data_IF_121727885997
#
_entry.id   IF_121727885997
#
_cell.length_a   1.000
_cell.length_b   1.000
_cell.length_c   1.000
_cell.angle_alpha   90.00
_cell.angle_beta   90.00
_cell.angle_gamma   90.00
#
_symmetry.space_group_name_H-M   'P 1'
#
loop_
_entity.id
_entity.type
_entity.pdbx_description
1 polymer ?
#
# COMPACT_ATOMS: atom_id res chain seq x y z
N UNK A 1 8.61 -8.50 28.80
CA UNK A 1 9.01 -7.47 27.65
C UNK A 1 7.43 -6.53 27.39
N UNK A 2 8.13 -5.46 27.27
CA UNK A 2 7.32 -4.84 26.33
C UNK A 2 7.49 -4.81 25.22
N UNK A 3 6.54 -5.74 23.96
CA UNK A 3 6.50 -5.47 22.56
C UNK A 3 7.09 -4.42 22.17
N UNK A 4 7.91 -4.57 21.80
CA UNK A 4 8.27 -3.15 21.25
C UNK A 4 7.15 -2.79 19.94
N UNK A 5 7.53 -1.57 19.54
CA UNK A 5 5.92 -1.46 19.23
C UNK A 5 6.10 -1.90 17.15
N UNK A 6 4.99 -2.12 16.67
CA UNK A 6 5.29 -3.25 15.48
C UNK A 6 5.36 -2.04 14.29
N UNK A 7 6.14 -2.71 13.37
CA UNK A 7 6.40 -2.35 12.25
C UNK A 7 5.87 -1.11 11.89
N UNK A 8 6.11 -0.12 11.29
CA UNK A 8 4.79 1.00 10.55
C UNK A 8 4.97 0.22 8.99
N UNK A 9 4.01 0.56 8.18
CA UNK A 9 4.03 0.33 7.08
C UNK A 9 5.03 0.47 5.94
N UNK A 10 5.42 1.81 6.47
CA UNK A 10 6.87 2.26 5.30
C UNK A 10 8.07 1.69 5.68
N UNK A 11 8.13 1.27 7.17
CA UNK A 11 9.02 0.50 7.79
C UNK A 11 9.00 -1.03 7.26
N UNK A 12 8.09 -1.91 6.83
CA UNK A 12 7.88 -3.02 6.23
C UNK A 12 8.67 -3.06 4.93
N UNK A 13 7.90 -1.95 4.59
CA UNK A 13 8.72 -2.04 2.62
C UNK A 13 10.13 -1.74 2.58
N UNK A 14 10.57 -1.02 3.94
CA UNK A 14 12.10 -0.65 3.74
C UNK A 14 12.35 -1.85 3.91
N UNK A 15 12.58 -2.51 5.09
CA UNK A 15 12.98 -3.95 5.59
C UNK A 15 12.56 -4.90 4.13
N UNK A 16 11.74 -4.77 3.36
CA UNK A 16 11.22 -5.89 2.55
C UNK A 16 12.11 -5.32 1.29
N UNK A 17 13.06 -4.03 1.03
CA UNK A 17 13.48 -3.78 -0.26
C UNK A 17 15.31 -4.28 0.44
N UNK A 18 15.57 -4.19 1.63
CA UNK A 18 17.19 -4.42 2.08
C UNK A 18 17.16 -6.00 2.13
N UNK A 19 15.69 -6.49 2.28
CA UNK A 19 16.28 -7.82 2.04
C UNK A 19 16.51 -8.64 0.57
N UNK A 20 16.12 -7.60 -0.56
CA UNK A 20 16.66 -7.54 -1.84
C UNK A 20 18.15 -7.29 -2.04
N UNK A 21 18.85 -6.18 -1.22
CA UNK A 21 19.65 -5.58 -1.27
C UNK A 21 20.14 -4.82 -0.36
N UNK A 22 21.37 -3.93 0.08
CA UNK A 22 21.83 -3.43 0.63
C UNK A 22 21.26 -1.80 0.18
N UNK A 23 20.75 -0.80 0.28
CA UNK A 23 20.78 0.52 -0.04
C UNK A 23 20.63 1.88 0.33
N UNK A 24 20.23 2.72 0.24
CA UNK A 24 20.21 4.41 0.39
C UNK A 24 18.84 4.56 0.71
N UNK A 25 17.84 5.18 1.70
CA UNK A 25 16.82 5.56 1.67
C UNK A 25 16.25 6.42 0.59
N UNK A 26 17.07 7.28 -0.43
CA UNK A 26 16.99 8.08 -1.38
C UNK A 26 16.57 7.14 -2.20
N UNK A 27 17.52 5.52 -2.82
CA UNK A 27 17.41 4.71 -3.77
C UNK A 27 15.84 4.04 -3.21
N UNK A 28 15.90 3.42 -2.65
CA UNK A 28 14.39 2.96 -1.23
C UNK A 28 13.08 3.69 -2.22
N UNK A 29 13.37 4.75 -1.98
CA UNK A 29 12.09 5.79 -2.39
C UNK A 29 12.04 5.94 -4.27
N UNK A 30 13.03 6.19 -4.70
CA UNK A 30 12.95 5.90 -6.12
C UNK A 30 12.38 4.49 -6.63
N UNK A 31 12.72 3.08 -6.18
CA UNK A 31 12.40 2.25 -6.29
C UNK A 31 10.60 2.19 -5.97
N UNK A 32 10.56 2.40 -4.60
CA UNK A 32 8.96 2.60 -4.19
C UNK A 32 8.04 2.99 -5.23
N UNK A 33 8.48 4.12 -6.00
CA UNK A 33 8.24 4.88 -6.70
C UNK A 33 8.07 4.68 -8.00
N UNK A 34 9.00 4.16 -8.76
CA UNK A 34 9.02 3.04 -9.57
C UNK A 34 8.42 2.08 -9.86
N UNK A 35 8.12 1.33 -8.75
CA UNK A 35 6.76 0.27 -8.77
C UNK A 35 5.66 0.29 -7.86
N UNK A 36 5.13 1.57 -8.30
CA UNK A 36 3.90 2.47 -7.80
C UNK A 36 3.81 1.59 -6.56
N UNK A 37 4.38 1.35 -5.11
CA UNK A 37 4.18 0.74 -3.77
C UNK A 37 3.62 1.89 -3.63
N UNK A 38 3.32 3.36 -3.90
CA UNK A 38 2.57 4.49 -3.38
C UNK A 38 1.12 3.82 -3.28
N UNK A 39 0.72 3.24 -4.17
CA UNK A 39 -0.65 2.52 -3.66
C UNK A 39 -1.15 1.68 -2.64
N UNK A 40 0.01 0.88 -1.69
CA UNK A 40 0.29 0.15 -0.51
C UNK A 40 0.30 0.46 0.16
N UNK A 41 1.21 1.79 0.14
CA UNK A 41 1.72 2.66 1.47
C UNK A 41 2.16 3.82 0.89
N UNK A 42 1.75 5.11 2.25
CA UNK A 42 2.10 6.04 1.71
C UNK A 42 3.68 6.70 2.10
N UNK A 43 4.21 7.26 0.80
CA UNK A 43 5.22 7.08 0.49
C UNK A 43 5.77 8.73 0.96
N UNK A 44 6.60 9.36 1.43
CA UNK A 44 6.83 10.62 1.45
C UNK A 44 9.05 10.07 1.61
N UNK A 45 9.94 11.19 0.99
CA UNK A 45 11.49 10.90 1.06
C UNK A 45 11.63 11.50 2.87
N UNK A 46 11.04 12.20 3.48
CA UNK A 46 11.32 12.91 4.40
C UNK A 46 10.83 11.27 5.69
N UNK A 47 9.63 11.20 5.60
CA UNK A 47 9.28 10.13 6.76
C UNK A 47 9.71 8.90 6.05
N UNK A 48 10.56 8.62 5.04
CA UNK A 48 10.99 7.34 4.68
C UNK A 48 12.58 7.11 5.60
N UNK A 49 13.23 8.34 5.27
CA UNK A 49 14.53 8.50 6.10
C UNK A 49 14.31 8.78 7.33
N UNK A 50 13.27 9.56 8.28
CA UNK A 50 12.61 8.52 9.72
C UNK A 50 12.18 7.52 10.04
N UNK A 51 12.18 6.83 8.89
CA UNK A 51 11.51 5.29 9.27
C UNK A 51 12.60 4.14 9.26
N UNK A 52 14.01 4.62 8.57
CA UNK A 52 14.65 3.99 8.73
C UNK A 52 15.70 4.17 9.55
N UNK A 53 15.91 5.60 10.06
CA UNK A 53 16.62 5.58 11.32
C UNK A 53 15.93 5.42 12.41
N UNK A 54 14.81 4.56 12.44
CA UNK A 54 13.69 4.35 13.47
C UNK A 54 14.05 2.94 13.72
N UNK A 55 14.45 1.74 11.95
CA UNK A 55 15.00 0.65 12.09
C UNK A 55 16.48 0.57 12.55
N UNK A 56 17.40 1.27 12.31
CA UNK A 56 18.60 2.31 12.84
C UNK A 56 18.51 1.46 14.65
N UNK A 57 17.55 2.42 14.37
CA UNK A 57 17.66 2.52 16.86
C UNK A 57 17.30 1.54 17.41
N UNK A 58 16.84 0.44 16.29
CA UNK A 58 15.78 -0.49 17.32
C UNK A 58 17.00 -1.76 16.39
N UNK A 59 17.93 -1.35 16.01
CA UNK A 59 18.58 -2.71 15.45
C UNK A 59 18.31 -3.39 14.23
N UNK A 60 17.27 -3.11 13.65
CA UNK A 60 16.82 -3.52 12.80
C UNK A 60 17.27 -3.31 11.53
N UNK A 61 17.86 -2.57 11.31
CA UNK A 61 18.79 -2.33 10.08
C UNK A 61 20.47 -1.63 10.90
N UNK A 62 21.35 -1.93 10.08
CA UNK A 62 22.63 -1.40 10.47
C UNK A 62 23.63 -0.86 9.08
N UNK A 63 24.28 0.05 9.27
CA UNK A 63 24.95 0.86 8.36
C UNK A 63 25.89 0.00 7.92
N UNK A 64 25.72 -0.43 6.42
CA UNK A 64 26.69 -1.35 5.02
C UNK A 64 28.06 -0.42 4.61
N UNK A 65 27.92 0.63 4.83
CA UNK A 65 28.94 1.38 4.23
C UNK A 65 28.36 3.10 3.92
N UNK A 66 28.95 3.99 3.72
CA UNK A 66 29.27 5.70 3.87
C UNK A 66 29.92 5.42 2.98
N UNK A 67 29.79 6.11 1.39
CA UNK A 67 30.20 6.34 0.00
C UNK A 67 29.95 8.03 0.56
N UNK A 68 31.19 9.02 -0.32
CA UNK A 68 31.22 10.05 -0.52
C UNK A 68 31.59 10.73 -1.38
N UNK A 69 30.14 11.07 -2.53
CA UNK A 69 30.55 11.72 -3.60
C UNK A 69 31.35 13.01 -3.59
N UNK A 70 32.41 13.39 -3.69
CA UNK A 70 33.14 14.51 -3.77
C UNK A 70 32.07 15.59 -2.72
N UNK A 71 31.99 16.88 -2.40
CA UNK A 71 31.87 18.04 -1.80
C UNK A 71 29.69 17.77 -1.24
N UNK A 72 29.19 16.63 -1.89
CA UNK A 72 28.25 16.11 -1.33
C UNK A 72 27.87 15.11 0.31
N UNK A 73 26.66 15.19 0.78
CA UNK A 73 26.50 15.03 1.98
C UNK A 73 26.73 13.38 1.63
N UNK A 74 27.39 12.72 2.97
CA UNK A 74 27.78 11.27 2.81
C UNK A 74 26.27 10.63 2.93
N UNK A 75 26.04 9.50 1.51
CA UNK A 75 25.62 8.57 1.26
C UNK A 75 25.78 7.26 2.50
N UNK A 76 24.67 7.40 3.40
CA UNK A 76 24.99 6.00 4.01
C UNK A 76 23.98 5.17 3.61
N UNK A 77 24.54 3.57 3.30
CA UNK A 77 23.61 2.95 2.88
C UNK A 77 23.37 1.83 4.02
N UNK A 78 22.33 0.88 4.13
CA UNK A 78 21.76 0.26 4.86
C UNK A 78 21.51 -1.82 4.50
N UNK A 79 21.96 -2.20 5.33
CA UNK A 79 21.14 -3.31 5.61
C UNK A 79 20.47 -3.95 6.35
N UNK A 80 19.63 -5.19 6.23
CA UNK A 80 18.64 -5.79 7.38
C UNK A 80 19.62 -6.65 8.24
N UNK A 81 19.24 -6.91 9.54
CA UNK A 81 20.01 -7.69 10.02
C UNK A 81 18.84 -8.83 10.42
N UNK A 82 19.98 -9.75 11.15
CA UNK A 82 19.19 -10.98 11.46
C UNK A 82 17.59 -10.35 12.45
N UNK A 83 17.92 -9.99 13.17
CA UNK A 83 16.61 -9.35 14.42
C UNK A 83 15.38 -8.32 12.69
N UNK A 84 16.27 -7.87 11.86
CA UNK A 84 15.15 -7.25 11.13
C UNK A 84 14.46 -7.91 10.00
N UNK A 85 14.84 -9.29 9.61
CA UNK A 85 14.02 -10.33 9.40
C UNK A 85 13.16 -10.92 9.89
N UNK A 86 13.54 -11.27 10.93
CA UNK A 86 12.57 -11.92 12.07
C UNK A 86 11.89 -11.04 12.48
N UNK A 87 11.82 -9.55 12.90
CA UNK A 87 10.69 -8.94 13.08
C UNK A 87 9.81 -8.26 11.51
N UNK A 88 10.34 -7.97 10.36
CA UNK A 88 9.64 -8.50 9.09
C UNK A 88 8.46 -9.50 8.90
N UNK A 89 8.94 -11.03 9.13
CA UNK A 89 8.80 -12.42 9.10
C UNK A 89 7.55 -12.23 10.08
N UNK A 90 7.41 -12.18 11.23
CA UNK A 90 6.10 -11.66 12.39
C UNK A 90 5.41 -10.88 11.96
N UNK A 91 5.68 -9.73 11.21
CA UNK A 91 4.89 -8.80 10.98
C UNK A 91 4.03 -9.09 9.84
N UNK A 92 4.23 -9.82 8.91
CA UNK A 92 3.82 -10.36 7.75
C UNK A 92 2.73 -11.23 8.10
N UNK A 93 3.47 -12.07 8.75
CA UNK A 93 2.65 -13.73 9.74
C UNK A 93 1.71 -12.46 10.06
N UNK A 94 1.32 -12.07 11.02
CA UNK A 94 0.50 -11.32 11.85
C UNK A 94 -0.70 -10.81 11.15
N UNK A 95 0.12 -9.60 10.07
CA UNK A 95 -0.89 -8.89 9.22
C UNK A 95 -2.07 -10.03 8.04
N UNK A 96 -1.55 -11.31 8.04
CA UNK A 96 -1.98 -12.26 6.93
C UNK A 96 -2.93 -13.04 7.57
N UNK A 97 -2.82 -13.31 9.07
CA UNK A 97 -2.93 -13.95 9.90
C UNK A 97 -4.41 -12.92 10.43
N UNK A 98 -4.40 -12.13 10.90
CA UNK A 98 -5.58 -11.35 11.93
C UNK A 98 -6.03 -10.54 11.27
N UNK A 99 -7.25 -10.32 10.77
CA UNK A 99 -8.11 -9.30 10.30
C UNK A 99 -8.48 -8.47 11.23
N UNK A 100 -7.63 -7.24 10.85
CA UNK A 100 -7.59 -5.71 11.70
C UNK A 100 -9.09 -4.97 10.83
N UNK A 101 -10.05 -4.66 11.96
CA UNK A 101 -10.77 -3.44 11.65
C UNK A 101 -10.07 -1.82 11.01
N UNK A 102 -10.00 -2.12 9.76
CA UNK A 102 -9.83 -0.85 9.21
C UNK A 102 -10.65 0.08 9.33
N UNK A 103 -10.82 1.13 9.31
CA UNK A 103 -11.53 2.34 9.19
C UNK A 103 -11.79 2.95 7.72
N UNK A 104 -12.34 2.19 6.81
CA UNK A 104 -11.82 2.95 5.75
C UNK A 104 -13.35 3.88 5.79
N UNK A 105 -12.98 5.44 4.73
CA UNK A 105 -13.66 6.10 4.63
C UNK A 105 -15.18 5.65 3.66
N UNK A 106 -15.28 5.27 2.98
CA UNK A 106 -16.22 4.91 1.90
C UNK A 106 -17.69 3.92 2.57
N UNK A 107 -17.18 2.59 3.62
CA UNK A 107 -18.06 1.93 4.33
C UNK A 107 -18.92 3.24 5.26
N UNK A 108 -17.91 4.30 5.67
CA UNK A 108 -18.34 5.42 6.60
C UNK A 108 -19.76 5.98 5.60
N UNK A 109 -18.98 6.54 4.82
CA UNK A 109 -19.71 6.83 3.78
C UNK A 109 -21.00 7.06 3.36
N UNK A 110 -21.35 4.93 2.96
CA UNK A 110 -22.22 4.87 2.54
C UNK A 110 -23.23 4.56 4.07
N UNK A 111 -22.89 4.20 5.15
CA UNK A 111 -23.50 4.06 6.41
C UNK A 111 -24.37 5.15 6.57
N UNK A 112 -23.65 6.92 6.51
CA UNK A 112 -24.57 8.03 6.56
C UNK A 112 -25.12 8.94 5.04
N UNK A 113 -24.79 7.74 4.68
CA UNK A 113 -25.74 8.57 2.83
C UNK A 113 -26.90 8.48 3.12
N UNK A 114 -28.11 8.07 3.78
CA UNK A 114 -29.64 8.65 4.03
C UNK A 114 -29.63 9.62 4.65
N UNK A 115 -28.43 10.89 4.79
CA UNK A 115 -28.47 12.20 4.81
C UNK A 115 -28.41 13.16 4.04
N UNK A 116 -28.30 12.22 2.64
CA UNK A 116 -28.11 12.75 1.22
C UNK A 116 -29.19 12.79 0.42
N UNK A 117 -30.24 13.59 -0.46
CA UNK A 117 -31.22 13.48 -1.14
C UNK A 117 -30.44 11.75 -2.37
N UNK A 118 -31.21 11.49 -2.38
CA UNK A 118 -31.50 10.32 -3.61
C UNK A 118 -30.49 10.22 -4.93
N UNK A 119 -30.55 11.67 -5.54
CA UNK A 119 -30.16 12.22 -6.84
C UNK A 119 -28.38 12.11 -6.64
N UNK A 120 -28.56 13.21 -5.28
CA UNK A 120 -27.02 13.40 -4.57
C UNK A 120 -25.98 12.00 -5.13
N UNK A 121 -26.63 11.34 -3.70
CA UNK A 121 -26.58 10.20 -4.13
C UNK A 121 -25.85 9.20 -5.07
N UNK A 122 -26.69 9.05 -6.21
CA UNK A 122 -26.46 8.77 -7.74
C UNK A 122 -25.40 9.17 -8.28
N UNK A 123 -25.56 10.22 -8.44
CA UNK A 123 -24.17 11.35 -8.93
C UNK A 123 -23.07 11.18 -8.85
N UNK A 124 -22.71 10.96 -6.86
CA UNK A 124 -21.61 10.26 -6.49
C UNK A 124 -20.71 9.26 -6.39
N UNK A 125 -22.13 8.38 -6.96
CA UNK A 125 -21.67 7.03 -7.01
C UNK A 125 -21.05 7.06 -8.49
N UNK A 126 -21.57 7.76 -9.10
CA UNK A 126 -21.56 7.26 -10.89
C UNK A 126 -19.86 8.25 -10.73
N UNK A 127 -19.97 8.90 -10.42
CA UNK A 127 -18.48 9.84 -10.41
C UNK A 127 -17.39 8.85 -9.73
N UNK A 128 -17.55 8.24 -8.44
CA UNK A 128 -16.73 7.54 -8.16
C UNK A 128 -16.42 5.91 -8.82
N UNK A 129 -17.62 5.77 -9.46
CA UNK A 129 -17.40 4.58 -10.46
C UNK A 129 -16.32 4.74 -11.46
N UNK A 130 -16.37 5.67 -12.14
CA UNK A 130 -15.30 6.07 -12.95
C UNK A 130 -14.02 6.26 -12.82
N UNK A 131 -13.82 6.66 -11.23
CA UNK A 131 -12.40 6.28 -10.25
C UNK A 131 -11.67 5.05 -10.46
N UNK A 132 -13.00 4.21 -9.80
CA UNK A 132 -12.48 2.85 -9.54
C UNK A 132 -12.26 2.55 -10.61
N UNK A 133 -13.26 2.62 -12.13
CA UNK A 133 -12.60 1.87 -13.82
C UNK A 133 -11.16 2.61 -14.05
N UNK A 134 -10.71 3.57 -13.88
CA UNK A 134 -9.50 4.36 -13.89
C UNK A 134 -8.70 3.64 -13.19
N UNK A 135 -8.57 3.65 -12.25
CA UNK A 135 -7.79 2.39 -11.07
C UNK A 135 -8.08 1.08 -11.59
N UNK A 136 -8.86 0.69 -12.19
CA UNK A 136 -8.77 -0.84 -12.37
C UNK A 136 -8.09 -1.00 -13.58
N UNK A 137 -8.34 -0.36 -14.83
CA UNK A 137 -6.98 0.01 -15.71
C UNK A 137 -5.85 -0.36 -15.84
N UNK A 138 -5.62 0.54 -14.84
CA UNK A 138 -4.25 0.92 -13.95
C UNK A 138 -3.57 -0.35 -13.50
N UNK A 139 -3.90 -1.14 -12.64
CA UNK A 139 -3.65 -2.55 -12.24
C UNK A 139 -3.43 -3.32 -13.22
N UNK A 140 -4.76 -3.47 -14.43
CA UNK A 140 -4.72 -4.30 -15.34
C UNK A 140 -3.21 -4.48 -16.47
N UNK A 141 -3.10 -2.69 -16.71
CA UNK A 141 -1.90 -2.93 -17.58
C UNK A 141 -0.61 -2.70 -16.46
N UNK A 142 -0.17 -2.63 -15.25
CA UNK A 142 0.54 -2.94 -14.34
C UNK A 142 0.61 -4.78 -14.93
N UNK A 143 -0.70 -5.46 -14.62
CA UNK A 143 -0.20 -6.98 -15.04
C UNK A 143 0.30 -7.46 -15.81
N UNK A 144 -0.32 -7.10 -16.86
CA UNK A 144 0.11 -6.87 -18.18
C UNK A 144 1.75 -6.56 -18.54
N UNK A 145 2.32 -6.10 -17.99
CA UNK A 145 3.60 -5.50 -17.92
C UNK A 145 4.39 -6.34 -17.70
N UNK A 146 4.01 -6.52 -16.40
CA UNK A 146 4.38 -7.78 -15.34
C UNK A 146 4.80 -9.13 -16.08
N UNK A 147 3.58 -9.98 -16.85
CA UNK A 147 3.66 -10.88 -17.66
C UNK A 147 4.57 -10.59 -18.61
N UNK A 148 4.63 -9.58 -19.42
CA UNK A 148 5.60 -9.24 -20.58
C UNK A 148 6.98 -9.96 -20.16
N UNK A 149 7.15 -9.18 -19.02
CA UNK A 149 8.68 -9.45 -18.21
C UNK A 149 9.26 -10.94 -17.65
N UNK A 150 8.08 -11.55 -18.09
CA UNK A 150 7.85 -13.24 -17.23
C UNK A 150 8.24 -13.02 -15.54
N UNK A 151 7.95 -12.18 -14.69
CA UNK A 151 8.00 -11.73 -13.31
C UNK A 151 6.97 -13.11 -12.84
N UNK A 152 7.58 -13.69 -12.14
CA UNK A 152 6.71 -14.88 -11.32
C UNK A 152 5.60 -14.53 -10.91
N UNK A 153 4.48 -15.24 -10.57
CA UNK A 153 3.50 -14.45 -10.08
C UNK A 153 3.52 -13.95 -8.32
N UNK A 154 4.50 -14.68 -7.45
CA UNK A 154 4.34 -14.49 -6.23
C UNK A 154 4.55 -13.48 -5.81
N UNK A 155 5.29 -12.53 -6.73
CA UNK A 155 5.56 -11.27 -6.51
C UNK A 155 4.43 -9.97 -6.92
N UNK A 156 3.14 -10.26 -7.60
CA UNK A 156 2.85 -9.69 -7.93
C UNK A 156 1.27 -9.94 -7.47
N UNK A 157 1.32 -10.71 -6.74
CA UNK A 157 -0.19 -11.67 -6.61
C UNK A 157 -1.09 -10.17 -5.58
N UNK A 158 -1.09 -9.35 -5.06
CA UNK A 158 -1.79 -8.29 -4.89
C UNK A 158 -2.27 -7.14 -5.31
N UNK A 159 -1.85 -7.52 -6.96
CA UNK A 159 -2.44 -6.81 -8.07
C UNK A 159 -3.66 -7.41 -8.51
N UNK A 160 -3.69 -8.62 -8.23
CA UNK A 160 -5.04 -9.83 -8.35
C UNK A 160 -5.98 -9.36 -7.28
N UNK A 161 -5.65 -9.40 -6.13
CA UNK A 161 -6.48 -9.09 -5.05
C UNK A 161 -6.94 -7.57 -5.12
N UNK A 162 -6.07 -6.55 -5.55
CA UNK A 162 -7.06 -5.47 -5.67
C UNK A 162 -7.55 -5.36 -6.83
N UNK A 163 -7.61 -5.74 -8.18
CA UNK A 163 -8.47 -5.92 -9.06
C UNK A 163 -9.95 -6.64 -8.80
N UNK A 164 -9.72 -7.63 -7.78
CA UNK A 164 -11.02 -8.81 -7.11
C UNK A 164 -11.70 -7.18 -6.25
N UNK A 165 -10.91 -6.78 -5.31
CA UNK A 165 -11.92 -6.15 -4.53
C UNK A 165 -12.81 -4.55 -5.31
N UNK A 166 -11.69 -4.24 -6.24
CA UNK A 166 -12.46 -2.92 -6.99
C UNK A 166 -13.25 -3.37 -7.92
N UNK A 167 -13.48 -4.51 -8.14
CA UNK A 167 -14.58 -5.18 -9.02
C UNK A 167 -15.93 -5.67 -8.57
N UNK A 168 -15.34 -5.99 -7.33
CA UNK A 168 -16.46 -6.61 -6.18
C UNK A 168 -16.99 -5.01 -5.69
N UNK A 169 -16.34 -3.89 -5.71
CA UNK A 169 -17.16 -2.80 -5.07
C UNK A 169 -17.72 -2.07 -6.17
N UNK A 170 -17.29 -2.09 -7.77
CA UNK A 170 -17.88 -1.90 -8.40
C UNK A 170 -19.24 -2.50 -8.92
N UNK A 171 -19.35 -3.63 -8.45
CA UNK A 171 -20.40 -3.93 -8.87
C UNK A 171 -21.68 -3.95 -7.60
N UNK A 172 -21.25 -3.67 -6.54
CA UNK A 172 -21.60 -3.61 -5.55
C UNK A 172 -22.50 -1.75 -5.39
N UNK A 173 -21.61 -0.87 -6.15
CA UNK A 173 -22.45 0.61 -6.31
C UNK A 173 -23.17 0.08 -7.41
N UNK A 174 -22.90 -0.54 -8.25
CA UNK A 174 -24.30 -0.10 -9.39
C UNK A 174 -25.42 -0.75 -9.14
N UNK A 175 -24.97 -2.17 -8.22
CA UNK A 175 -26.62 -2.66 -7.73
C UNK A 175 -27.22 -1.27 -6.61
N UNK A 176 -26.47 -0.65 -5.87
CA UNK A 176 -27.02 -0.22 -4.77
C UNK A 176 -28.11 1.12 -5.85
N UNK A 177 -27.39 1.79 -6.67
CA UNK A 177 -27.66 2.44 -8.17
C UNK A 177 -28.88 2.09 -8.64
N UNK A 178 -28.92 0.83 -9.09
CA UNK A 178 -29.91 0.09 -9.64
C UNK A 178 -31.49 -0.14 -8.91
N UNK A 179 -31.23 -0.48 -7.37
CA UNK A 179 -31.90 -0.17 -5.92
C UNK A 179 -33.03 1.05 -6.17
N UNK A 180 -32.01 1.93 -6.33
CA UNK A 180 -32.47 3.98 -5.61
C UNK A 180 -33.25 4.08 -7.16
N UNK A 181 -32.45 3.86 -8.13
CA UNK A 181 -33.55 4.52 -9.90
C UNK A 181 -34.27 3.44 -9.96
N UNK A 182 -34.75 2.30 -8.99
CA UNK A 182 -36.53 1.45 -9.50
C UNK A 182 -37.12 2.17 -8.55
N UNK A 183 -36.46 2.29 -7.46
CA UNK A 183 -37.54 2.48 -5.87
C UNK A 183 -38.01 1.40 -4.93
N UNK A 184 -36.84 0.44 -5.41
CA UNK A 184 -36.83 -1.12 -4.48
C UNK A 184 -36.30 -0.64 -3.38
N UNK A 185 -35.31 0.17 -3.21
CA UNK A 185 -34.67 1.05 -2.17
C UNK A 185 -35.38 2.02 -1.72
N UNK A 186 -36.20 2.52 -0.96
CA UNK A 186 -37.13 3.71 -0.12
C UNK A 186 -35.65 4.35 -0.01
N UNK A 187 -36.14 5.61 -0.28
CA UNK A 187 -34.78 6.48 0.19
C UNK A 187 -35.29 8.04 0.86
#
# INVERSE_FOLDING_TARGET
MPRSAPLTPLGISALSLLVEEPMHPYEMYQLLMARHEDRLVKVRPGTLYHAVGRLEERGLVETAGTDREGNRPERTTYRITPAGREALTERLQDMLAEPVNEYPSFPLAVAEAYNLPAAVVLELLDRRLALLQDQLEFLQNGEAAVLKKDVARKYWIDLQYQQTMLRSEMGWIRSLQDQLRSGELPW
#
